data_IF_763590072663
#
_entry.id   IF_763590072663
#
_cell.length_a   1.000
_cell.length_b   1.000
_cell.length_c   1.000
_cell.angle_alpha   90.00
_cell.angle_beta   90.00
_cell.angle_gamma   90.00
#
_symmetry.space_group_name_H-M   'P 1'
#
loop_
_entity.id
_entity.type
_entity.pdbx_description
1 polymer ?
#
# COMPACT_ATOMS: atom_id res chain seq x y z
N UNK A 1 23.08 5.60 -33.06
CA UNK A 1 23.45 6.39 -31.29
C UNK A 1 22.62 6.67 -30.91
N UNK A 2 21.06 6.71 -31.85
CA UNK A 2 19.73 6.71 -30.75
C UNK A 2 19.83 5.43 -30.30
N UNK A 3 19.61 4.28 -30.20
CA UNK A 3 19.33 2.89 -29.69
C UNK A 3 20.06 3.18 -28.77
N UNK A 4 21.46 3.49 -28.21
CA UNK A 4 22.15 3.15 -26.89
C UNK A 4 21.72 4.05 -26.11
N UNK A 5 21.13 5.50 -26.17
CA UNK A 5 20.40 6.43 -24.83
C UNK A 5 19.52 5.28 -24.43
N UNK A 6 18.40 4.97 -25.35
CA UNK A 6 16.66 4.07 -24.72
C UNK A 6 17.53 2.84 -23.96
N UNK A 7 17.95 2.40 -24.18
CA UNK A 7 18.86 0.91 -23.26
C UNK A 7 19.20 1.32 -21.94
N UNK A 8 19.78 2.90 -21.80
CA UNK A 8 20.37 2.81 -20.53
C UNK A 8 18.96 3.25 -19.85
N UNK A 9 18.25 3.73 -20.05
CA UNK A 9 16.87 4.32 -19.42
C UNK A 9 16.02 3.03 -19.02
N UNK A 10 15.80 1.88 -19.85
CA UNK A 10 15.38 0.58 -19.60
C UNK A 10 15.62 0.00 -18.24
N UNK A 11 14.61 -0.37 -17.89
CA UNK A 11 14.40 -1.16 -16.30
C UNK A 11 15.01 -2.32 -16.70
N UNK A 12 16.25 -3.14 -16.18
CA UNK A 12 15.80 -4.42 -16.50
C UNK A 12 14.89 -5.18 -15.97
N UNK A 13 15.20 -6.34 -16.55
CA UNK A 13 13.88 -7.20 -16.35
C UNK A 13 13.77 -8.05 -14.50
N UNK A 14 15.00 -8.13 -14.28
CA UNK A 14 14.98 -8.72 -12.59
C UNK A 14 14.85 -7.57 -11.80
N UNK A 15 15.23 -6.21 -12.33
CA UNK A 15 14.71 -4.78 -11.32
C UNK A 15 12.94 -4.94 -11.47
N UNK A 16 12.44 -5.51 -12.64
CA UNK A 16 10.96 -5.42 -12.96
C UNK A 16 10.47 -6.30 -11.80
N UNK A 17 10.75 -7.99 -11.78
CA UNK A 17 10.22 -8.80 -10.86
C UNK A 17 11.01 -8.57 -9.59
N UNK A 18 11.93 -7.88 -9.04
CA UNK A 18 12.17 -7.56 -7.67
C UNK A 18 10.88 -6.36 -7.47
N UNK A 19 10.87 -5.24 -8.23
CA UNK A 19 9.68 -4.37 -8.33
C UNK A 19 8.05 -5.49 -7.99
N UNK A 20 7.44 -6.48 -8.56
CA UNK A 20 6.15 -6.82 -8.84
C UNK A 20 6.57 -7.72 -7.62
N UNK A 21 7.14 -8.33 -7.30
CA UNK A 21 7.06 -9.32 -5.62
C UNK A 21 7.43 -8.30 -4.68
N UNK A 22 7.31 -7.34 -4.53
CA UNK A 22 7.56 -6.37 -3.37
C UNK A 22 6.53 -5.47 -3.60
N UNK A 23 5.66 -5.12 -4.43
CA UNK A 23 4.25 -4.34 -4.54
C UNK A 23 3.07 -5.72 -4.41
N UNK A 24 3.26 -6.93 -4.73
CA UNK A 24 2.02 -7.78 -4.72
C UNK A 24 2.18 -8.16 -3.20
N UNK A 25 0.94 -8.19 -2.89
CA UNK A 25 0.69 -8.85 -1.33
C UNK A 25 0.66 -10.31 -1.05
N UNK A 26 1.76 -10.45 -0.05
CA UNK A 26 1.91 -12.08 0.04
C UNK A 26 2.91 -12.66 -0.61
N UNK A 27 3.95 -12.00 -1.37
CA UNK A 27 5.30 -12.09 -1.87
C UNK A 27 6.51 -11.66 -1.64
N UNK A 28 5.98 -10.10 -0.45
CA UNK A 28 6.92 -9.42 -0.05
C UNK A 28 7.37 -10.17 1.77
N UNK A 29 8.84 -10.37 2.05
CA UNK A 29 8.63 -10.77 3.51
C UNK A 29 8.37 -9.92 4.56
N UNK A 30 7.76 -10.70 5.63
CA UNK A 30 7.19 -9.99 6.62
C UNK A 30 8.24 -9.42 7.81
N UNK A 31 8.54 -8.01 7.96
CA UNK A 31 9.26 -7.41 8.43
C UNK A 31 9.05 -7.10 9.87
N UNK A 32 8.93 -7.13 11.11
CA UNK A 32 8.18 -6.55 12.31
C UNK A 32 8.30 -5.31 12.04
N UNK A 33 9.28 -4.86 12.11
CA UNK A 33 9.71 -2.81 12.59
C UNK A 33 8.97 -2.35 11.13
N UNK A 34 8.49 -2.61 10.26
CA UNK A 34 7.67 -1.71 9.15
C UNK A 34 6.33 -2.63 8.63
N UNK A 35 5.35 -1.53 9.77
CA UNK A 35 4.20 -2.06 9.49
C UNK A 35 3.56 -2.03 8.01
N UNK A 36 4.46 -1.82 7.06
CA UNK A 36 3.93 -1.48 5.91
C UNK A 36 3.83 -3.03 5.31
N UNK A 37 4.69 -4.26 6.07
CA UNK A 37 4.85 -5.31 5.36
C UNK A 37 3.95 -5.95 5.75
N UNK A 38 3.02 -5.54 6.95
CA UNK A 38 2.19 -6.58 7.23
C UNK A 38 0.90 -6.49 6.52
N UNK A 39 0.72 -8.32 6.52
CA UNK A 39 -1.00 -8.42 5.77
C UNK A 39 -1.90 -7.77 6.26
N UNK A 40 -3.01 -7.34 5.95
CA UNK A 40 -3.95 -7.03 5.94
C UNK A 40 -4.71 -7.40 7.50
N UNK A 41 -5.18 -8.63 7.65
CA UNK A 41 -5.16 -8.82 8.92
C UNK A 41 -4.47 -8.72 10.34
N UNK A 42 -2.74 -8.67 10.30
CA UNK A 42 -2.56 -8.07 11.44
C UNK A 42 -2.30 -6.98 11.24
N UNK A 43 -2.28 -5.53 10.12
CA UNK A 43 -3.13 -4.20 10.15
C UNK A 43 -4.28 -4.07 10.81
N UNK A 44 -5.20 -4.82 10.13
CA UNK A 44 -6.61 -4.55 11.00
C UNK A 44 -6.63 -4.35 12.69
N UNK A 45 -5.96 -5.70 12.89
CA UNK A 45 -5.84 -6.17 14.72
C UNK A 45 -5.17 -4.96 15.32
N UNK A 46 -3.94 -4.39 14.55
CA UNK A 46 -2.66 -3.37 15.32
C UNK A 46 -3.47 -2.49 15.43
N UNK A 47 -4.05 -1.61 14.22
CA UNK A 47 -5.18 -0.52 14.37
C UNK A 47 -6.21 -0.77 15.37
N UNK A 48 -6.94 -1.73 15.68
CA UNK A 48 -8.56 -1.86 16.34
C UNK A 48 -7.57 -2.05 17.65
N UNK A 49 -6.81 -2.27 18.27
CA UNK A 49 -5.70 -2.32 19.43
C UNK A 49 -5.38 -1.28 19.72
N UNK A 50 -4.80 -0.54 18.84
CA UNK A 50 -4.16 0.73 19.34
C UNK A 50 -5.19 2.02 19.42
N UNK A 51 -6.65 1.79 18.74
CA UNK A 51 -7.56 2.66 18.93
C UNK A 51 -8.05 2.30 20.28
N UNK A 52 -8.18 0.95 20.74
CA UNK A 52 -8.60 0.29 22.05
C UNK A 52 -7.94 0.64 23.03
N UNK A 53 -6.75 0.45 23.06
CA UNK A 53 -5.48 1.62 23.99
C UNK A 53 -6.14 3.13 23.96
N UNK A 54 -5.92 3.80 22.94
CA UNK A 54 -6.38 4.94 23.07
C UNK A 54 -8.05 4.97 23.83
N UNK A 55 -8.74 4.60 23.69
CA UNK A 55 -9.97 4.49 24.29
C UNK A 55 -10.06 4.26 26.15
N UNK A 56 -9.23 3.06 25.56
CA UNK A 56 -9.12 2.47 27.05
C UNK A 56 -8.62 4.07 27.97
N UNK A 57 -7.69 4.23 27.85
CA UNK A 57 -6.74 5.32 28.09
C UNK A 57 -8.01 6.83 28.60
N UNK A 58 -8.36 7.33 27.27
CA UNK A 58 -9.03 8.53 27.71
C UNK A 58 -10.56 7.91 29.03
N UNK A 59 -11.26 6.91 28.78
CA UNK A 59 -11.89 6.31 29.69
C UNK A 59 -11.52 6.59 31.17
N UNK A 60 -10.13 5.94 31.04
CA UNK A 60 -9.83 6.12 32.58
C UNK A 60 -9.40 7.35 32.93
N UNK A 61 -8.99 8.59 32.07
CA UNK A 61 -8.40 9.56 32.48
C UNK A 61 -10.08 10.62 33.09
N UNK A 62 -11.05 10.18 31.81
CA UNK A 62 -12.38 10.79 32.20
C UNK A 62 -12.94 10.76 33.37
N UNK A 63 -12.64 9.24 34.14
CA UNK A 63 -13.39 8.57 34.98
C UNK A 63 -12.53 8.77 36.22
N UNK A 64 -11.62 9.25 36.25
CA UNK A 64 -10.25 9.76 37.22
C UNK A 64 -9.54 8.27 38.00
N UNK A 65 -9.68 7.29 36.83
CA UNK A 65 -9.39 6.09 37.15
C UNK A 65 -8.12 5.80 37.17
N UNK A 66 -7.36 4.92 37.72
CA UNK A 66 -5.36 4.93 37.44
C UNK A 66 -5.31 3.90 36.32
N UNK A 67 -4.21 4.15 35.47
CA UNK A 67 -4.14 3.32 34.08
C UNK A 67 -4.52 1.45 34.40
N UNK A 68 -3.82 1.04 35.60
CA UNK A 68 -4.21 -0.28 35.73
C UNK A 68 -5.09 -0.59 36.01
N UNK A 69 -6.18 -0.34 36.40
CA UNK A 69 -7.77 -0.53 36.75
C UNK A 69 -8.11 -0.94 36.14
N UNK A 70 -9.33 -2.75 36.80
CA UNK A 70 -9.65 -3.61 36.24
C UNK A 70 -8.63 -4.43 35.08
N UNK A 71 -6.98 -4.38 35.37
CA UNK A 71 -6.39 -5.28 34.14
C UNK A 71 -7.00 -6.50 33.55
N UNK A 72 -6.51 -7.08 33.77
CA UNK A 72 -7.37 -8.36 33.41
C UNK A 72 -8.61 -8.37 32.35
N UNK A 73 -9.68 -8.13 33.06
CA UNK A 73 -11.20 -8.21 32.08
C UNK A 73 -10.75 -7.08 30.81
N UNK A 74 -9.66 -5.99 30.86
CA UNK A 74 -9.82 -4.89 29.64
C UNK A 74 -8.68 -5.72 28.66
N UNK A 75 -7.79 -6.46 29.46
CA UNK A 75 -6.75 -7.66 28.49
C UNK A 75 -7.95 -8.27 27.50
N UNK A 76 -8.60 -8.78 28.04
CA UNK A 76 -9.52 -9.91 27.54
C UNK A 76 -10.34 -9.16 26.62
N UNK A 77 -10.87 -7.99 27.04
CA UNK A 77 -11.71 -6.86 25.91
C UNK A 77 -10.79 -6.35 24.98
N UNK A 78 -9.73 -6.29 25.34
CA UNK A 78 -8.49 -5.70 23.80
C UNK A 78 -8.31 -6.65 22.75
N UNK A 79 -8.18 -8.01 23.56
CA UNK A 79 -7.90 -9.64 22.95
C UNK A 79 -9.45 -9.77 21.99
N UNK A 80 -10.28 -9.42 22.12
CA UNK A 80 -11.55 -9.46 21.21
C UNK A 80 -11.59 -8.54 20.34
N UNK A 81 -11.54 -6.75 20.78
CA UNK A 81 -11.26 -6.21 19.97
C UNK A 81 -10.63 -6.08 18.71
N UNK A 82 -9.21 -6.94 19.22
CA UNK A 82 -7.63 -7.51 17.97
C UNK A 82 -8.53 -8.64 16.99
N UNK A 83 -9.03 -9.42 17.92
CA UNK A 83 -9.51 -10.33 17.19
C UNK A 83 -10.67 -9.76 16.37
N UNK A 84 -11.38 -9.21 16.47
CA UNK A 84 -12.41 -8.51 15.41
C UNK A 84 -11.39 -7.74 14.15
N UNK A 85 -10.41 -7.21 14.72
CA UNK A 85 -9.23 -6.09 13.54
C UNK A 85 -9.27 -7.05 12.77
N UNK A 86 -9.19 -8.11 13.09
CA UNK A 86 -8.58 -9.20 12.10
C UNK A 86 -9.28 -9.94 11.46
N UNK A 87 -10.28 -10.31 12.06
CA UNK A 87 -11.66 -10.72 10.89
C UNK A 87 -12.04 -10.07 9.72
N UNK A 88 -12.18 -8.15 10.55
CA UNK A 88 -12.50 -7.54 9.38
C UNK A 88 -11.02 -7.35 8.31
N UNK A 89 -9.89 -7.57 8.84
CA UNK A 89 -8.99 -7.76 7.82
C UNK A 89 -8.54 -8.63 7.01
N UNK A 90 -9.32 -10.23 6.84
CA UNK A 90 -9.27 -11.13 6.61
C UNK A 90 -10.00 -10.83 5.50
N UNK A 91 -11.48 -10.21 5.92
CA UNK A 91 -12.51 -10.12 4.71
C UNK A 91 -11.87 -9.21 3.61
N UNK A 92 -11.15 -8.00 4.19
CA UNK A 92 -10.43 -6.97 3.31
C UNK A 92 -9.44 -7.70 2.19
N UNK A 93 -8.68 -8.59 2.91
CA UNK A 93 -7.58 -9.08 2.21
C UNK A 93 -8.47 -10.17 1.00
N UNK A 94 -9.26 -10.93 1.82
CA UNK A 94 -10.03 -11.87 0.48
C UNK A 94 -10.48 -11.44 -1.10
N UNK A 95 -11.51 -9.97 -0.55
CA UNK A 95 -12.03 -9.09 -1.33
C UNK A 95 -10.95 -8.45 -2.38
N UNK A 96 -9.43 -7.83 -1.85
CA UNK A 96 -8.99 -7.55 -2.76
C UNK A 96 -8.13 -8.68 -3.54
N UNK A 97 -7.71 -10.17 -3.20
CA UNK A 97 -7.48 -11.05 -3.87
C UNK A 97 -8.92 -11.80 -5.22
N UNK A 98 -10.00 -11.60 -4.77
CA UNK A 98 -11.67 -11.56 -5.45
C UNK A 98 -11.07 -10.50 -6.73
N UNK A 99 -11.03 -9.30 -6.42
CA UNK A 99 -10.67 -8.01 -6.92
C UNK A 99 -9.84 -8.33 -8.55
N UNK A 100 -8.52 -8.78 -7.78
CA UNK A 100 -7.02 -8.43 -8.57
C UNK A 100 -7.50 -10.04 -9.69
N UNK A 101 -7.90 -11.06 -9.36
CA UNK A 101 -7.83 -12.36 -10.01
C UNK A 101 -9.49 -11.99 -11.13
N UNK A 102 -10.44 -11.54 -10.43
CA UNK A 102 -11.48 -10.55 -11.85
C UNK A 102 -10.63 -9.70 -12.97
N UNK A 103 -9.73 -9.15 -12.49
CA UNK A 103 -8.77 -8.11 -13.30
C UNK A 103 -7.81 -8.43 -14.47
N UNK A 104 -7.26 -9.97 -13.57
CA UNK A 104 -5.78 -10.85 -14.50
C UNK A 104 -6.41 -11.91 -15.22
N UNK A 105 -7.98 -12.04 -14.82
CA UNK A 105 -9.11 -12.78 -15.70
C UNK A 105 -9.59 -12.06 -16.75
N UNK A 106 -9.91 -10.77 -16.43
CA UNK A 106 -10.29 -10.23 -17.55
C UNK A 106 -9.43 -9.81 -18.66
N UNK A 107 -7.71 -9.60 -18.23
CA UNK A 107 -6.86 -9.02 -18.79
C UNK A 107 -6.28 -10.12 -19.95
N UNK A 108 -6.19 -11.63 -19.64
CA UNK A 108 -5.82 -12.37 -20.24
C UNK A 108 -6.97 -13.18 -21.70
N UNK A 109 -8.66 -12.62 -20.96
CA UNK A 109 -9.34 -13.23 -22.11
C UNK A 109 -9.46 -12.00 -23.58
N UNK A 110 -8.68 -10.67 -22.75
CA UNK A 110 -9.18 -9.46 -24.00
C UNK A 110 -7.71 -8.70 -24.36
N UNK A 111 -6.91 -9.64 -24.38
CA UNK A 111 -5.48 -9.45 -24.89
C UNK A 111 -5.22 -7.84 -25.86
N UNK A 112 -6.27 -7.52 -26.26
CA UNK A 112 -6.44 -6.72 -27.67
C UNK A 112 -6.61 -5.29 -27.01
N UNK A 113 -7.38 -5.26 -26.02
CA UNK A 113 -7.55 -3.98 -25.19
C UNK A 113 -6.52 -3.61 -24.39
N UNK A 114 -5.92 -4.36 -24.12
CA UNK A 114 -4.08 -4.46 -23.55
C UNK A 114 -3.43 -3.88 -23.76
N UNK A 115 -3.28 -4.21 -25.45
CA UNK A 115 -1.98 -4.27 -26.40
C UNK A 115 -0.69 -3.10 -25.86
N UNK A 116 -1.51 -2.20 -25.06
CA UNK A 116 -0.45 -0.89 -24.83
C UNK A 116 0.28 -0.62 -24.01
N UNK A 117 -0.08 -1.82 -23.34
CA UNK A 117 0.64 -2.07 -21.80
C UNK A 117 1.67 -3.40 -22.02
N UNK A 118 1.74 -3.96 -23.11
CA UNK A 118 2.88 -4.66 -23.43
C UNK A 118 3.96 -4.11 -23.85
N UNK A 119 4.10 -2.72 -24.45
CA UNK A 119 5.33 -2.11 -24.48
C UNK A 119 5.59 -1.18 -23.06
N UNK A 120 6.46 -2.14 -21.95
CA UNK A 120 6.65 -1.53 -20.42
C UNK A 120 7.49 -0.26 -21.01
N UNK A 121 8.50 -0.10 -22.09
CA UNK A 121 9.07 1.00 -21.77
C UNK A 121 8.96 2.13 -22.42
N UNK A 122 7.50 1.99 -23.42
CA UNK A 122 7.19 2.95 -23.65
C UNK A 122 8.18 3.85 -24.88
N UNK A 123 7.67 4.93 -25.60
CA UNK A 123 8.36 5.53 -26.57
C UNK A 123 9.10 6.50 -25.59
N UNK A 124 10.49 6.71 -26.41
CA UNK A 124 11.47 7.20 -25.50
C UNK A 124 11.30 8.96 -25.74
N UNK A 125 11.84 9.40 -24.95
CA UNK A 125 12.00 11.15 -24.77
C UNK A 125 12.50 11.87 -26.00
N UNK A 126 13.21 10.96 -26.61
CA UNK A 126 13.58 11.62 -28.09
C UNK A 126 12.48 11.58 -28.60
N UNK A 127 11.08 10.86 -28.74
CA UNK A 127 9.73 10.62 -29.89
C UNK A 127 9.13 11.69 -29.14
N UNK A 128 9.11 11.93 -28.05
CA UNK A 128 7.78 12.93 -27.32
C UNK A 128 8.20 14.08 -26.86
N UNK A 129 7.94 15.06 -27.83
CA UNK A 129 7.83 16.53 -28.05
C UNK A 129 6.98 16.83 -26.89
N UNK A 130 7.14 17.57 -25.56
CA UNK A 130 6.63 18.34 -24.20
C UNK A 130 6.53 19.20 -24.49
N UNK A 131 5.71 20.49 -24.07
CA UNK A 131 5.75 21.63 -24.22
C UNK A 131 6.02 22.19 -23.42
N UNK A 132 7.33 22.80 -22.98
CA UNK A 132 8.29 23.40 -22.26
C UNK A 132 7.61 25.27 -21.68
N UNK A 133 7.38 24.98 -20.37
CA UNK A 133 7.03 25.91 -19.79
C UNK A 133 8.05 26.47 -18.77
N UNK A 134 9.18 27.49 -19.09
CA UNK A 134 9.98 28.20 -18.37
C UNK A 134 9.42 28.82 -17.15
N UNK A 135 10.06 28.09 -15.65
CA UNK A 135 9.68 29.78 -14.72
C UNK A 135 10.27 31.11 -14.76
N UNK A 136 9.51 31.92 -15.24
CA UNK A 136 9.97 33.42 -15.74
C UNK A 136 10.34 34.32 -13.61
N UNK A 137 10.65 35.06 -14.27
CA UNK A 137 11.17 35.59 -12.80
C UNK A 137 10.03 36.24 -12.31
N UNK A 138 9.41 36.90 -13.55
CA UNK A 138 7.76 37.52 -13.36
C UNK A 138 6.83 37.55 -12.46
N UNK A 139 6.58 36.48 -11.58
CA UNK A 139 5.78 36.36 -10.74
C UNK A 139 5.99 35.70 -9.68
N UNK A 140 7.27 36.60 -8.94
CA UNK A 140 7.29 36.25 -7.43
C UNK A 140 6.44 37.81 -6.94
N UNK A 141 5.22 37.29 -6.57
CA UNK A 141 4.07 38.34 -6.29
C UNK A 141 3.59 37.74 -4.87
N UNK A 142 3.37 36.28 -4.80
CA UNK A 142 3.00 35.64 -3.35
C UNK A 142 3.27 34.22 -3.31
N UNK A 143 4.38 34.33 -2.52
CA UNK A 143 4.67 33.00 -1.82
C UNK A 143 4.83 33.67 -0.32
#
# INVERSE_FOLDING_TARGET
VHSAMAENTRVSEAEVTRRETHIRAGLRDREVLDPFTWSYPWKGAAVTTGVGLVAMYVTNKWNKKPYYFALFPRLAALSLVAGLGYAMGTMREHHYKTRDAVIEHYVSLHPQDFDHFKDRSGRSFSQIILPWYPRRAEYTKFD
#
